data_IF_833960862525
#
_entry.id   IF_833960862525
#
_cell.length_a   1.000
_cell.length_b   1.000
_cell.length_c   1.000
_cell.angle_alpha   90.00
_cell.angle_beta   90.00
_cell.angle_gamma   90.00
#
_symmetry.space_group_name_H-M   'P 1'
#
loop_
_entity.id
_entity.type
_entity.pdbx_description
1 polymer ?
#
# COMPACT_ATOMS: atom_id res chain seq x y z
N UNK A 1 -45.11 -15.53 11.77
CA UNK A 1 -43.56 -15.83 11.08
C UNK A 1 -42.67 -15.33 11.91
N UNK A 2 -42.13 -15.24 12.72
CA UNK A 2 -41.18 -14.05 13.65
C UNK A 2 -40.14 -14.61 12.93
N UNK A 3 -39.07 -13.50 12.05
CA UNK A 3 -38.04 -13.47 11.78
C UNK A 3 -37.25 -12.96 12.76
N UNK A 4 -36.18 -14.05 12.69
CA UNK A 4 -35.13 -13.67 13.74
C UNK A 4 -34.33 -12.93 13.31
N UNK A 5 -33.48 -12.00 14.87
CA UNK A 5 -32.78 -10.61 14.75
C UNK A 5 -31.68 -10.35 14.01
N UNK A 6 -31.55 -9.23 13.32
CA UNK A 6 -29.91 -8.68 13.06
C UNK A 6 -29.61 -8.89 14.29
N UNK A 7 -28.71 -10.08 14.62
CA UNK A 7 -27.33 -10.32 15.33
C UNK A 7 -25.87 -10.40 14.76
N UNK A 8 -24.93 -10.25 14.22
CA UNK A 8 -24.27 -9.21 15.28
C UNK A 8 -23.22 -8.77 14.15
N UNK A 9 -22.81 -8.03 13.33
CA UNK A 9 -21.94 -7.69 12.39
C UNK A 9 -20.81 -7.03 13.21
N UNK A 10 -20.64 -6.58 14.65
CA UNK A 10 -19.57 -5.87 15.72
C UNK A 10 -19.04 -6.60 16.34
N UNK A 11 -19.15 -7.93 16.28
CA UNK A 11 -18.75 -9.00 17.40
C UNK A 11 -17.06 -9.90 16.85
N UNK A 12 -17.14 -9.57 15.14
CA UNK A 12 -16.23 -10.23 14.96
C UNK A 12 -14.64 -9.63 14.48
N UNK A 13 -14.45 -8.47 15.11
CA UNK A 13 -13.63 -7.61 15.25
C UNK A 13 -12.05 -7.90 15.97
N UNK A 14 -12.28 -8.53 16.85
CA UNK A 14 -11.24 -8.45 17.73
C UNK A 14 -10.22 -9.61 17.79
N UNK A 15 -10.75 -10.86 16.88
CA UNK A 15 -9.61 -11.85 16.32
C UNK A 15 -8.69 -11.75 15.32
N UNK A 16 -8.95 -10.96 14.56
CA UNK A 16 -7.70 -10.79 13.11
C UNK A 16 -6.51 -10.50 13.23
N UNK A 17 -6.05 -11.70 12.68
CA UNK A 17 -4.20 -11.46 12.71
C UNK A 17 -4.36 -9.91 12.37
N UNK A 18 -3.01 -9.42 13.02
CA UNK A 18 -2.44 -8.11 13.07
C UNK A 18 -2.61 -7.42 11.50
N UNK A 19 -1.58 -8.35 11.00
CA UNK A 19 -1.50 -8.08 9.24
C UNK A 19 -2.80 -7.78 8.58
N UNK A 20 -3.93 -8.97 9.10
CA UNK A 20 -5.36 -8.84 8.32
C UNK A 20 -5.92 -7.11 8.64
N UNK A 21 -5.64 -6.93 10.12
CA UNK A 21 -6.17 -6.08 10.71
C UNK A 21 -5.97 -4.90 10.33
N UNK A 22 -4.71 -4.35 10.22
CA UNK A 22 -3.88 -3.45 9.70
C UNK A 22 -4.22 -3.31 8.24
N UNK A 23 -3.96 -4.45 7.66
CA UNK A 23 -4.43 -4.38 6.04
C UNK A 23 -5.81 -3.94 5.38
N UNK A 24 -6.51 -4.35 6.31
CA UNK A 24 -8.09 -3.53 6.03
C UNK A 24 -8.19 -2.38 6.55
N UNK A 25 -7.64 -1.83 7.70
CA UNK A 25 -7.14 -0.30 7.64
C UNK A 25 -7.14 0.19 6.97
N UNK A 26 -5.86 -0.27 6.35
CA UNK A 26 -5.11 0.73 5.01
C UNK A 26 -5.46 0.45 3.66
N UNK A 27 -6.74 0.02 3.68
CA UNK A 27 -7.18 -0.29 2.41
C UNK A 27 -8.54 0.68 2.29
N UNK A 28 -7.89 1.97 1.94
CA UNK A 28 -8.55 3.10 1.73
C UNK A 28 -8.98 3.60 0.41
N UNK A 29 -10.36 4.88 -0.46
CA UNK A 29 -10.26 4.85 -1.71
C UNK A 29 -8.70 5.87 -1.98
N UNK A 30 -7.89 6.28 -1.41
CA UNK A 30 -6.83 6.90 -1.79
C UNK A 30 -5.80 5.84 -1.62
N UNK A 31 -5.53 4.46 -0.86
CA UNK A 31 -4.27 3.81 -0.46
C UNK A 31 -4.85 2.45 -1.52
N UNK A 32 -3.08 2.37 -1.64
CA UNK A 32 -3.31 0.73 -3.30
C UNK A 32 -2.98 -0.29 -2.71
N UNK A 33 -3.20 -1.38 -3.15
CA UNK A 33 -3.26 -2.27 -2.66
C UNK A 33 -1.95 -2.98 -2.25
N UNK A 34 -0.43 -2.46 -2.73
CA UNK A 34 0.57 -2.52 -1.99
C UNK A 34 0.98 -1.52 -0.86
N UNK A 35 0.78 -0.40 -1.44
CA UNK A 35 0.60 0.71 -0.42
C UNK A 35 0.27 0.10 0.87
N UNK A 36 -0.95 -0.50 1.29
CA UNK A 36 -1.70 -1.04 2.10
C UNK A 36 -1.24 -2.60 2.80
N UNK A 37 -0.57 -3.22 2.12
CA UNK A 37 0.29 -4.39 2.44
C UNK A 37 1.55 -3.84 3.26
N UNK A 38 2.45 -2.73 2.67
CA UNK A 38 3.82 -1.90 2.87
C UNK A 38 3.31 -1.46 4.52
N UNK A 39 2.30 -0.96 4.52
CA UNK A 39 1.97 -0.16 6.24
C UNK A 39 1.29 -1.53 7.18
N UNK A 40 0.72 -2.58 6.64
CA UNK A 40 0.02 -3.42 7.26
C UNK A 40 1.36 -4.47 7.90
N UNK A 41 2.51 -4.84 7.04
CA UNK A 41 3.74 -5.18 7.27
C UNK A 41 4.54 -4.82 8.29
N UNK A 42 4.49 -2.97 7.67
CA UNK A 42 5.22 -2.44 9.02
C UNK A 42 4.76 -2.33 10.27
N UNK A 43 3.69 -2.40 10.56
CA UNK A 43 3.07 -2.36 11.87
C UNK A 43 3.41 -3.87 12.58
N UNK A 44 3.32 -5.06 11.70
CA UNK A 44 3.74 -6.32 12.55
C UNK A 44 5.07 -6.50 12.32
N UNK A 45 5.89 -5.75 11.92
CA UNK A 45 7.53 -5.43 12.11
C UNK A 45 7.83 -4.53 13.35
N UNK A 46 7.11 -3.60 13.53
CA UNK A 46 7.29 -2.69 14.34
C UNK A 46 6.76 -3.36 15.95
N UNK A 47 5.81 -4.16 15.89
CA UNK A 47 5.26 -4.97 17.30
C UNK A 47 5.72 -6.23 17.24
N UNK A 48 6.66 -6.65 16.70
CA UNK A 48 7.66 -7.78 16.80
C UNK A 48 8.59 -7.56 17.92
N UNK A 49 8.37 -8.57 18.87
CA UNK A 49 9.74 -8.80 19.97
C UNK A 49 10.98 -9.63 19.30
N UNK A 50 11.25 -9.86 18.45
CA UNK A 50 12.22 -10.46 17.76
C UNK A 50 13.28 -9.73 18.26
N UNK A 51 14.08 -10.47 18.62
CA UNK A 51 15.69 -9.85 18.48
C UNK A 51 16.73 -10.69 17.51
N UNK A 52 16.42 -11.46 16.80
CA UNK A 52 17.01 -11.94 15.51
C UNK A 52 16.44 -11.59 14.69
N UNK A 53 17.45 -11.49 13.46
CA UNK A 53 17.26 -11.65 11.82
C UNK A 53 15.99 -12.66 11.42
N UNK A 54 16.44 -13.72 11.88
CA UNK A 54 15.24 -15.56 11.60
C UNK A 54 13.75 -15.11 12.34
N UNK A 55 14.04 -14.97 13.50
CA UNK A 55 12.78 -14.80 13.64
C UNK A 55 11.90 -13.50 13.08
N UNK A 56 12.31 -12.54 12.83
CA UNK A 56 11.27 -11.49 12.31
C UNK A 56 11.59 -12.02 10.83
N UNK A 57 11.90 -12.99 9.94
CA UNK A 57 12.18 -13.44 8.78
C UNK A 57 10.33 -14.06 9.11
N UNK A 58 10.70 -14.95 10.01
CA UNK A 58 9.71 -16.25 10.45
C UNK A 58 8.15 -14.89 10.55
N UNK A 59 8.32 -14.20 11.66
CA UNK A 59 7.03 -13.64 11.59
C UNK A 59 6.48 -12.54 10.00
N UNK A 60 7.36 -12.32 9.46
CA UNK A 60 7.11 -11.75 8.66
C UNK A 60 6.25 -12.42 7.02
N UNK A 61 6.71 -13.98 7.35
CA UNK A 61 6.69 -14.85 5.88
C UNK A 61 5.30 -15.36 6.20
N UNK A 62 4.66 -15.53 7.73
CA UNK A 62 3.60 -15.68 7.91
C UNK A 62 2.60 -14.87 7.78
N UNK A 63 2.52 -13.79 8.31
CA UNK A 63 2.13 -12.08 7.78
C UNK A 63 1.99 -12.06 6.17
N UNK A 64 2.76 -12.46 5.59
CA UNK A 64 2.87 -12.01 4.25
C UNK A 64 1.87 -13.29 3.06
N UNK A 65 1.93 -14.60 3.75
CA UNK A 65 0.95 -15.69 2.95
C UNK A 65 -0.61 -15.55 3.79
N UNK A 66 -0.58 -15.00 5.21
CA UNK A 66 -2.10 -14.53 5.26
C UNK A 66 -2.66 -13.82 4.43
N UNK A 67 -2.00 -12.39 4.27
CA UNK A 67 -2.59 -11.80 3.14
C UNK A 67 -2.34 -11.92 1.48
N UNK A 68 -2.03 -13.01 1.27
CA UNK A 68 -1.93 -13.48 0.10
C UNK A 68 -3.52 -14.57 0.03
N UNK A 69 -3.28 -14.81 0.90
CA UNK A 69 -4.75 -16.01 1.21
C UNK A 69 -5.70 -16.01 1.24
N UNK A 70 -5.80 -14.46 2.53
CA UNK A 70 -7.14 -14.00 2.89
C UNK A 70 -7.70 -13.14 2.05
N UNK A 71 -6.79 -12.29 1.06
CA UNK A 71 -7.33 -11.24 0.33
C UNK A 71 -7.41 -11.38 -1.28
N UNK A 72 -7.48 -12.55 -1.90
CA UNK A 72 -7.11 -13.40 -3.30
C UNK A 72 -6.11 -12.51 -3.87
N UNK A 73 -4.93 -13.23 -3.51
CA UNK A 73 -3.84 -13.41 -4.81
C UNK A 73 -3.45 -12.32 -5.35
N UNK A 74 -3.91 -11.10 -5.58
CA UNK A 74 -3.48 -10.14 -6.40
C UNK A 74 -1.81 -10.00 -6.42
N UNK A 75 -1.82 -9.73 -7.70
CA UNK A 75 -0.40 -9.44 -8.04
C UNK A 75 0.37 -8.04 -7.64
N UNK A 76 -0.14 -7.11 -7.04
CA UNK A 76 -0.35 -6.23 -6.03
C UNK A 76 0.08 -6.30 -4.82
N UNK A 77 -0.61 -7.78 -4.32
CA UNK A 77 -0.49 -7.81 -2.97
C UNK A 77 1.12 -8.94 -3.05
N UNK A 78 1.13 -9.97 -3.52
CA UNK A 78 2.00 -10.84 -3.66
C UNK A 78 3.41 -10.16 -3.77
N UNK A 79 3.71 -9.07 -5.10
CA UNK A 79 4.95 -8.53 -5.16
C UNK A 79 5.29 -7.23 -3.96
N UNK A 80 4.04 -7.05 -3.13
CA UNK A 80 3.96 -6.11 -2.28
C UNK A 80 4.69 -6.75 -0.85
N UNK A 81 4.22 -7.99 -0.28
CA UNK A 81 4.73 -8.94 0.32
C UNK A 81 6.29 -8.80 0.10
N UNK A 82 6.53 -9.69 -1.20
CA UNK A 82 7.64 -9.82 -1.26
C UNK A 82 8.62 -9.15 -1.06
N UNK A 83 8.65 -7.91 -1.76
CA UNK A 83 9.33 -6.92 -1.78
C UNK A 83 9.64 -6.30 -0.25
N UNK A 84 8.42 -6.14 0.79
CA UNK A 84 8.56 -5.78 1.89
C UNK A 84 9.56 -6.81 2.61
N UNK A 85 9.46 -8.04 2.76
CA UNK A 85 10.30 -8.94 2.88
C UNK A 85 11.78 -8.89 2.54
N UNK A 86 12.00 -8.92 1.30
CA UNK A 86 13.20 -8.80 0.85
C UNK A 86 13.88 -7.36 1.42
N UNK A 87 12.94 -6.54 1.47
CA UNK A 87 13.84 -5.63 2.59
C UNK A 87 14.00 -5.23 3.24
N UNK A 88 12.90 -6.00 4.17
CA UNK A 88 13.75 -6.10 5.46
C UNK A 88 14.86 -6.87 5.55
N UNK A 89 15.10 -8.26 5.07
CA UNK A 89 15.71 -8.77 5.14
C UNK A 89 17.27 -8.48 4.69
N UNK A 90 17.16 -7.32 3.37
CA UNK A 90 18.62 -6.95 3.05
C UNK A 90 18.93 -6.28 4.04
N UNK A 91 17.67 -5.36 4.77
CA UNK A 91 18.55 -4.04 5.72
C UNK A 91 18.66 -4.57 6.47
N UNK A 92 18.05 -5.87 7.72
CA UNK A 92 18.62 -6.59 8.76
C UNK A 92 19.81 -7.35 8.83
N UNK A 93 20.46 -7.63 7.59
CA UNK A 93 21.87 -8.40 7.29
C UNK A 93 23.35 -7.43 7.09
N UNK A 94 23.23 -6.14 8.12
CA UNK A 94 24.24 -5.50 7.87
C UNK A 94 24.95 -5.14 9.59
N UNK A 95 26.53 -5.39 9.25
CA UNK A 95 27.26 -5.53 9.73
C UNK A 95 27.34 -4.73 11.43
N UNK A 96 25.84 -4.12 11.41
CA UNK A 96 25.78 -2.52 12.52
C UNK A 96 24.93 -3.04 13.79
N UNK A 97 24.58 -4.58 13.72
CA UNK A 97 23.75 -5.28 14.67
C UNK A 97 21.77 -5.30 14.26
N UNK A 98 21.52 -6.29 14.76
CA UNK A 98 20.26 -6.46 14.42
C UNK A 98 19.52 -5.27 15.28
N UNK A 99 19.52 -4.68 16.41
CA UNK A 99 18.58 -4.28 17.18
C UNK A 99 18.95 -2.72 16.34
N UNK A 100 20.09 -2.26 16.40
CA UNK A 100 20.42 -1.16 15.02
C UNK A 100 19.95 -0.66 14.20
N UNK A 101 19.96 -1.78 13.38
CA UNK A 101 19.43 -1.90 11.91
C UNK A 101 17.71 -2.02 11.65
N UNK A 102 17.54 -2.65 13.17
CA UNK A 102 15.78 -2.50 13.00
C UNK A 102 14.97 -0.78 13.58
N UNK A 103 16.20 -0.46 14.88
CA UNK A 103 15.65 0.64 14.80
C UNK A 103 15.56 1.82 13.51
N UNK A 104 16.77 2.03 13.10
CA UNK A 104 16.93 2.55 11.56
C UNK A 104 16.29 2.60 10.50
N UNK A 105 16.19 0.71 10.53
CA UNK A 105 14.56 0.58 9.50
C UNK A 105 13.36 0.89 9.72
N UNK A 106 12.62 1.03 10.98
CA UNK A 106 11.54 1.36 11.73
C UNK A 106 11.26 2.82 11.32
N UNK A 107 12.36 3.81 11.19
CA UNK A 107 12.74 5.18 11.33
C UNK A 107 12.62 5.59 9.92
N UNK A 108 12.75 4.79 9.09
CA UNK A 108 12.38 4.82 7.60
C UNK A 108 11.12 4.37 7.22
N UNK A 109 10.85 3.18 7.21
CA UNK A 109 9.50 2.45 6.78
C UNK A 109 8.55 4.27 7.18
N UNK A 110 8.55 4.55 8.95
CA UNK A 110 7.64 5.54 8.95
C UNK A 110 7.56 6.91 8.21
N UNK A 111 8.56 6.96 7.83
CA UNK A 111 8.80 8.32 6.35
C UNK A 111 8.56 7.86 5.38
N UNK A 112 8.07 6.36 4.93
CA UNK A 112 7.87 5.96 3.63
C UNK A 112 6.25 6.12 3.61
N UNK A 113 5.70 6.33 4.03
CA UNK A 113 4.34 6.46 4.07
C UNK A 113 3.67 8.39 3.91
N UNK A 114 4.46 9.00 4.13
CA UNK A 114 4.48 10.36 3.88
C UNK A 114 5.37 10.84 2.36
N UNK A 115 6.25 9.80 2.60
CA UNK A 115 7.15 10.14 0.83
C UNK A 115 6.10 9.88 0.11
N UNK A 116 5.34 8.78 -0.01
CA UNK A 116 4.52 8.44 -1.33
C UNK A 116 3.32 8.85 -1.66
N UNK A 117 3.10 9.68 -0.40
CA UNK A 117 2.10 10.72 -0.80
C UNK A 117 2.62 11.97 -1.93
N UNK A 118 3.73 12.39 -1.33
CA UNK A 118 4.97 13.40 -1.86
C UNK A 118 4.94 12.87 -3.54
N UNK A 119 5.92 11.92 -3.66
CA UNK A 119 6.29 11.26 -5.18
C UNK A 119 5.07 11.44 -6.11
N UNK A 120 3.75 11.47 -5.23
CA UNK A 120 2.73 11.43 -6.12
C UNK A 120 2.59 12.04 -6.73
N UNK A 121 2.50 13.45 -6.04
CA UNK A 121 1.97 15.07 -6.11
C UNK A 121 3.47 15.48 -7.05
N UNK A 122 4.69 14.63 -7.02
CA UNK A 122 5.94 15.51 -7.92
C UNK A 122 5.73 14.88 -9.16
N UNK A 123 5.26 13.59 -9.00
CA UNK A 123 4.90 13.20 -10.56
C UNK A 123 4.13 13.86 -11.27
N UNK A 124 3.25 14.20 -10.52
CA UNK A 124 2.06 15.03 -11.01
C UNK A 124 2.31 16.12 -11.44
N UNK A 125 2.97 17.05 -11.27
CA UNK A 125 3.64 18.36 -11.16
C UNK A 125 5.00 18.43 -11.95
N UNK A 126 5.12 17.14 -12.17
CA UNK A 126 6.54 17.34 -13.57
C UNK A 126 5.86 16.60 -14.68
N UNK A 127 5.06 15.45 -14.75
CA UNK A 127 4.42 15.04 -15.99
C UNK A 127 3.21 16.34 -16.47
N UNK A 128 2.73 17.20 -15.83
CA UNK A 128 1.68 18.03 -16.47
C UNK A 128 2.54 18.89 -17.56
N UNK A 129 3.26 18.85 -18.05
CA UNK A 129 3.90 19.40 -18.66
C UNK A 129 3.36 19.03 -20.18
N UNK A 130 3.75 17.80 -20.17
CA UNK A 130 3.71 16.84 -21.27
C UNK A 130 1.78 16.60 -21.88
N UNK A 131 0.82 17.11 -20.91
CA UNK A 131 -0.42 17.72 -21.78
C UNK A 131 -0.54 19.63 -22.17
N UNK A 132 -0.62 18.71 -22.85
CA UNK A 132 -0.72 20.48 -24.00
C UNK A 132 -2.28 20.68 -24.36
N UNK A 133 -2.03 22.32 -24.86
CA UNK A 133 -3.58 22.83 -24.74
C UNK A 133 -3.80 22.37 -26.00
N UNK A 134 -5.57 21.97 -25.89
CA UNK A 134 -6.65 21.47 -27.14
C UNK A 134 -5.94 19.79 -27.50
N UNK A 135 -5.09 19.59 -26.41
CA UNK A 135 -5.07 17.65 -26.45
C UNK A 135 -6.04 16.79 -26.52
N UNK A 136 -6.12 15.68 -26.77
CA UNK A 136 -7.06 14.64 -26.39
C UNK A 136 -6.35 14.03 -25.62
N UNK A 137 -6.68 13.86 -24.77
CA UNK A 137 -5.54 12.03 -23.87
C UNK A 137 -6.92 10.74 -23.52
N UNK A 138 -6.06 9.91 -24.00
CA UNK A 138 -6.65 8.48 -23.75
C UNK A 138 -6.26 7.87 -22.74
N UNK A 139 -6.80 7.23 -21.69
CA UNK A 139 -6.29 6.62 -20.35
C UNK A 139 -7.52 5.24 -20.21
N UNK A 140 -6.97 4.26 -19.87
CA UNK A 140 -7.40 2.93 -19.90
C UNK A 140 -7.34 2.62 -18.24
N UNK A 141 -8.29 2.01 -17.62
CA UNK A 141 -8.42 2.28 -16.11
C UNK A 141 -8.34 3.27 -14.96
N UNK A 142 -8.16 2.84 -14.01
CA UNK A 142 -8.28 3.62 -12.89
C UNK A 142 -6.64 3.54 -12.56
N UNK A 143 -6.42 4.91 -12.47
CA UNK A 143 -5.08 5.22 -12.05
C UNK A 143 -4.83 6.52 -10.89
N UNK A 144 -4.61 6.12 -10.06
CA UNK A 144 -4.55 7.57 -9.21
C UNK A 144 -3.30 8.64 -9.61
N UNK A 145 -1.83 7.94 -9.97
CA UNK A 145 -1.13 8.79 -10.18
C UNK A 145 -1.44 9.58 -11.79
N UNK A 146 -1.88 8.95 -12.92
CA UNK A 146 -3.00 9.72 -13.84
C UNK A 146 -4.06 10.47 -13.17
N UNK A 147 -4.49 10.34 -12.61
CA UNK A 147 -5.94 11.23 -12.34
C UNK A 147 -5.39 12.45 -11.18
N UNK A 148 -4.28 12.13 -10.41
CA UNK A 148 -3.07 13.50 -10.09
C UNK A 148 -2.58 14.41 -10.89
N UNK A 149 -1.97 13.97 -12.37
CA UNK A 149 -1.21 14.42 -13.21
C UNK A 149 -2.71 15.22 -13.59
N UNK A 150 -3.61 14.70 -14.50
CA UNK A 150 -5.05 15.37 -14.81
C UNK A 150 -5.19 16.74 -13.96
N UNK A 151 -5.85 16.26 -13.00
CA UNK A 151 -5.89 17.37 -12.02
C UNK A 151 -5.18 18.63 -11.90
N UNK A 152 -3.83 18.25 -11.74
CA UNK A 152 -2.30 19.55 -11.51
C UNK A 152 -2.63 20.22 -13.36
N UNK A 153 -2.81 19.49 -14.34
CA UNK A 153 -2.92 20.25 -15.44
C UNK A 153 -4.20 21.13 -15.50
N UNK A 154 -5.40 20.59 -15.39
CA UNK A 154 -6.38 21.54 -15.11
C UNK A 154 -6.48 22.65 -14.14
N UNK A 155 -5.79 22.53 -13.27
CA UNK A 155 -5.50 23.13 -12.20
C UNK A 155 -4.67 24.58 -13.01
N UNK A 156 -3.59 24.19 -13.88
CA UNK A 156 -2.96 25.23 -14.87
C UNK A 156 -3.23 25.23 -15.43
N UNK A 157 -5.04 25.72 -15.56
CA UNK A 157 -5.63 26.37 -16.99
C UNK A 157 -5.46 25.61 -17.98
N UNK A 158 -4.72 23.98 -18.42
CA UNK A 158 -4.80 23.75 -19.80
C UNK A 158 -5.93 23.48 -19.96
N UNK A 159 -6.32 23.47 -21.17
CA UNK A 159 -7.53 22.56 -22.34
C UNK A 159 -7.25 21.18 -22.32
N UNK A 160 -7.75 20.52 -22.53
CA UNK A 160 -8.18 19.07 -22.76
C UNK A 160 -9.03 18.01 -22.68
N UNK A 161 -9.52 17.48 -23.31
CA UNK A 161 -10.49 15.89 -23.35
C UNK A 161 -9.59 14.64 -22.95
N UNK A 162 -10.33 14.38 -22.12
CA UNK A 162 -9.89 12.79 -21.49
C UNK A 162 -11.16 11.57 -22.57
N UNK A 163 -10.76 10.83 -22.82
CA UNK A 163 -11.20 9.72 -23.20
C UNK A 163 -10.85 8.29 -22.17
N UNK A 164 -11.70 8.03 -21.43
CA UNK A 164 -11.44 6.80 -20.51
C UNK A 164 -12.13 5.33 -21.24
N UNK A 165 -11.37 4.43 -21.21
CA UNK A 165 -11.79 3.03 -21.50
C UNK A 165 -12.17 2.64 -20.34
N UNK A 166 -13.11 1.70 -20.11
CA UNK A 166 -13.44 0.57 -19.02
C UNK A 166 -12.75 -0.53 -18.96
N UNK A 167 -12.61 -1.13 -17.78
CA UNK A 167 -11.87 -2.47 -18.00
C UNK A 167 -13.16 -3.66 -18.38
N UNK A 168 -13.35 -4.03 -19.64
CA UNK A 168 -14.15 -5.12 -19.80
C UNK A 168 -14.78 -5.89 -19.00
N UNK A 169 -16.06 -5.47 -17.80
CA UNK A 169 -16.94 -6.43 -17.17
C UNK A 169 -16.93 -8.28 -17.81
#
# INVERSE_FOLDING_TARGET
FLFPAAMSEQEERVDLPLAIRKFRQFTDPDSNAAEAVFQALTEVFKQSEATTTMQVKEELEEAAELLKTENGSTVAITSGCDLFVGHVMNVLNTDEGFSSSKRKLLDRLERFKKMTVIIRLEIANHTERFITDDSTILVHGFSRVVLAILRNAAKKNKRFKVIVTGNGS
#
